data_IF_579891608561
#
_entry.id   IF_579891608561
#
_cell.length_a   1.000
_cell.length_b   1.000
_cell.length_c   1.000
_cell.angle_alpha   90.00
_cell.angle_beta   90.00
_cell.angle_gamma   90.00
#
_symmetry.space_group_name_H-M   'P 1'
#
loop_
_entity.id
_entity.type
_entity.pdbx_description
1 polymer ?
#
# COMPACT_ATOMS: atom_id res chain seq x y z
N UNK A 1 -15.92 2.33 22.36
CA UNK A 1 -15.57 1.33 21.64
C UNK A 1 -14.84 1.25 20.00
N UNK A 2 -15.29 2.24 19.22
CA UNK A 2 -14.65 2.60 17.68
C UNK A 2 -12.90 2.37 18.25
N UNK A 3 -12.07 2.98 18.78
CA UNK A 3 -10.97 2.85 19.57
C UNK A 3 -10.02 1.45 19.76
N UNK A 4 -11.18 0.75 20.83
CA UNK A 4 -11.14 -1.06 21.01
C UNK A 4 -11.02 -1.36 19.62
N UNK A 5 -11.88 -1.45 19.27
CA UNK A 5 -12.00 -2.15 17.40
C UNK A 5 -10.85 -1.64 16.67
N UNK A 6 -10.37 -0.51 15.93
CA UNK A 6 -9.39 -0.09 15.40
C UNK A 6 -7.84 -0.93 16.16
N UNK A 7 -7.71 -0.97 17.09
CA UNK A 7 -6.76 -1.65 17.71
C UNK A 7 -6.69 -2.95 17.82
N UNK A 8 -7.66 -3.65 17.55
CA UNK A 8 -7.80 -4.89 18.05
C UNK A 8 -7.61 -5.78 16.26
N UNK A 9 -8.49 -5.27 15.25
CA UNK A 9 -7.82 -5.20 14.20
C UNK A 9 -6.59 -4.62 13.66
N UNK A 10 -6.61 -3.50 13.62
CA UNK A 10 -5.36 -3.15 13.66
C UNK A 10 -3.95 -4.44 13.95
N UNK A 11 -4.01 -4.74 15.39
CA UNK A 11 -2.84 -5.72 16.10
C UNK A 11 -3.28 -7.06 15.24
N UNK A 12 -4.07 -7.31 14.82
CA UNK A 12 -4.82 -8.58 14.08
C UNK A 12 -3.82 -8.60 12.48
N UNK A 13 -4.08 -7.86 12.04
CA UNK A 13 -3.31 -7.48 10.63
C UNK A 13 -2.34 -7.13 10.68
N UNK A 14 -1.13 -6.79 11.80
CA UNK A 14 -0.21 -6.77 11.68
C UNK A 14 0.68 -8.22 11.90
N UNK A 15 0.23 -9.36 12.32
CA UNK A 15 0.56 -10.41 12.44
C UNK A 15 0.29 -11.58 10.90
N UNK A 16 -1.53 -10.85 10.64
CA UNK A 16 -2.15 -11.33 9.56
C UNK A 16 -1.42 -11.14 8.33
N UNK A 17 -0.79 -10.17 7.83
CA UNK A 17 -0.55 -9.76 6.41
C UNK A 17 0.90 -10.90 5.98
N UNK A 18 2.07 -10.45 6.99
CA UNK A 18 2.99 -11.73 6.82
C UNK A 18 3.19 -12.73 6.94
N UNK A 19 2.43 -13.33 8.09
CA UNK A 19 2.08 -14.82 7.91
C UNK A 19 1.26 -15.22 6.73
N UNK A 20 0.14 -15.17 6.39
CA UNK A 20 -0.10 -15.00 4.61
C UNK A 20 0.29 -15.02 4.15
N UNK A 21 1.73 -14.37 3.65
CA UNK A 21 2.19 -14.09 2.43
C UNK A 21 3.51 -14.96 2.40
N UNK A 22 3.86 -15.35 3.98
CA UNK A 22 4.83 -16.06 4.29
C UNK A 22 3.98 -17.39 3.71
N UNK A 23 2.78 -17.76 3.97
CA UNK A 23 2.20 -19.42 3.45
C UNK A 23 2.49 -19.67 2.07
N UNK A 24 2.53 -18.88 0.77
CA UNK A 24 2.30 -18.94 -0.21
C UNK A 24 3.12 -19.87 -0.42
N UNK A 25 4.69 -19.95 -0.62
CA UNK A 25 5.38 -20.65 -1.11
C UNK A 25 5.60 -22.33 -0.24
N UNK A 26 4.57 -22.22 0.28
CA UNK A 26 4.50 -23.81 0.93
C UNK A 26 2.86 -24.38 0.45
N UNK A 27 2.32 -23.50 -0.19
CA UNK A 27 1.18 -24.15 -1.03
C UNK A 27 1.13 -24.04 -2.16
N UNK A 28 2.46 -23.21 -3.13
CA UNK A 28 2.99 -23.64 -4.38
C UNK A 28 3.85 -25.21 -4.32
N UNK A 29 2.70 -25.82 -4.69
CA UNK A 29 3.32 -27.55 -5.28
C UNK A 29 3.68 -27.21 -6.37
N UNK A 30 5.24 -26.50 -6.10
CA UNK A 30 6.28 -26.65 -6.95
C UNK A 30 6.22 -25.15 -8.04
N UNK A 31 5.09 -24.45 -7.92
CA UNK A 31 5.28 -23.19 -9.05
C UNK A 31 4.51 -21.95 -7.78
N UNK A 32 5.47 -21.68 -7.02
CA UNK A 32 5.20 -20.58 -6.62
C UNK A 32 4.95 -19.11 -7.42
N UNK A 33 5.33 -18.90 -8.57
CA UNK A 33 4.72 -18.13 -8.86
C UNK A 33 2.77 -18.12 -9.51
N UNK A 34 2.45 -19.27 -10.11
CA UNK A 34 1.24 -19.79 -10.08
C UNK A 34 0.84 -19.57 -9.08
N UNK A 35 1.22 -19.93 -7.70
CA UNK A 35 0.20 -20.24 -6.43
C UNK A 35 0.16 -18.18 -6.17
N UNK A 36 1.02 -17.55 -6.47
CA UNK A 36 1.24 -15.79 -5.84
C UNK A 36 0.32 -15.45 -6.80
N UNK A 37 0.06 -15.53 -8.02
CA UNK A 37 -0.96 -15.14 -9.11
C UNK A 37 -2.17 -15.42 -8.61
N UNK A 38 -2.21 -16.82 -8.35
CA UNK A 38 -3.52 -17.28 -8.54
C UNK A 38 -4.23 -16.26 -6.66
N UNK A 39 -3.77 -16.55 -5.33
CA UNK A 39 -3.57 -15.55 -4.69
C UNK A 39 -3.91 -14.32 -4.26
N UNK A 40 -3.25 -13.45 -5.58
CA UNK A 40 -3.75 -11.94 -5.75
C UNK A 40 -4.42 -12.15 -6.76
N UNK A 41 -4.71 -13.04 -7.12
CA UNK A 41 -6.28 -12.47 -8.30
C UNK A 41 -7.33 -12.84 -7.60
N UNK A 42 -7.27 -13.77 -6.62
CA UNK A 42 -8.24 -13.93 -5.15
C UNK A 42 -8.65 -12.95 -4.61
N UNK A 43 -7.82 -12.41 -3.89
CA UNK A 43 -7.63 -11.02 -2.99
C UNK A 43 -8.30 -9.66 -3.84
N UNK A 44 -7.69 -9.82 -5.24
CA UNK A 44 -8.32 -8.84 -6.00
C UNK A 44 -9.86 -8.65 -6.02
N UNK A 45 -10.63 -10.05 -6.29
CA UNK A 45 -12.18 -10.56 -6.89
C UNK A 45 -12.23 -10.27 -5.37
N UNK A 46 -11.99 -10.69 -4.05
CA UNK A 46 -13.03 -10.67 -2.91
C UNK A 46 -12.55 -9.33 -2.44
N UNK A 47 -11.68 -8.48 -2.46
CA UNK A 47 -11.46 -6.88 -2.22
C UNK A 47 -12.24 -5.76 -3.42
N UNK A 48 -12.80 -6.22 -4.17
CA UNK A 48 -13.78 -5.36 -5.43
C UNK A 48 -15.21 -6.06 -4.97
N UNK A 49 -15.19 -7.08 -4.59
CA UNK A 49 -16.28 -7.75 -3.89
C UNK A 49 -16.96 -7.10 -2.34
N UNK A 50 -15.51 -7.08 -2.02
CA UNK A 50 -15.92 -6.56 -0.92
C UNK A 50 -16.54 -4.78 -0.69
N UNK A 51 -15.57 -4.08 -1.78
CA UNK A 51 -16.15 -2.69 -1.73
C UNK A 51 -17.64 -2.26 -2.21
N UNK A 52 -18.02 -3.81 -3.48
CA UNK A 52 -19.23 -3.48 -3.59
C UNK A 52 -19.98 -3.44 -2.38
N UNK A 53 -19.80 -4.79 -1.69
CA UNK A 53 -21.13 -5.26 -0.39
C UNK A 53 -20.59 -3.55 0.31
N UNK A 54 -19.31 -3.21 1.11
CA UNK A 54 -19.60 -1.95 1.50
C UNK A 54 -20.35 -0.78 1.03
N UNK A 55 -20.50 -0.88 -0.56
CA UNK A 55 -21.02 0.26 -0.92
C UNK A 55 -22.97 0.42 -0.98
N UNK A 56 -23.24 -0.63 -0.22
CA UNK A 56 -24.71 -1.03 -0.40
C UNK A 56 -24.32 -0.90 1.62
N UNK A 57 -23.72 0.06 2.34
CA UNK A 57 -23.99 -0.14 3.64
C UNK A 57 -24.78 1.10 3.87
N UNK A 58 -25.54 1.95 2.53
CA UNK A 58 -26.31 3.36 2.83
C UNK A 58 -27.97 2.41 2.85
N UNK A 59 -28.21 1.38 2.02
CA UNK A 59 -29.50 0.81 2.10
C UNK A 59 -29.94 -0.36 3.08
N UNK A 60 -28.52 -1.16 3.12
CA UNK A 60 -28.70 -2.16 4.24
C UNK A 60 -28.45 -1.62 6.06
N UNK A 61 -27.64 -0.55 6.05
CA UNK A 61 -26.99 -0.38 7.31
C UNK A 61 -25.92 -1.29 7.31
N UNK A 62 -24.95 -0.79 8.32
CA UNK A 62 -23.26 -0.88 8.88
C UNK A 62 -23.51 -2.30 9.49
N UNK A 63 -24.31 -2.77 10.49
CA UNK A 63 -24.56 -3.65 11.19
C UNK A 63 -24.65 -4.88 10.82
N UNK A 64 -25.67 -5.59 9.51
CA UNK A 64 -25.51 -6.24 8.59
C UNK A 64 -24.41 -6.61 8.37
N UNK A 65 -23.54 -5.76 7.44
CA UNK A 65 -22.13 -5.77 6.95
C UNK A 65 -21.16 -6.06 7.79
N UNK A 66 -20.92 -5.52 8.91
CA UNK A 66 -20.22 -6.15 10.20
C UNK A 66 -20.54 -6.80 10.57
N UNK A 67 -21.47 -8.18 10.74
CA UNK A 67 -22.12 -9.32 11.11
C UNK A 67 -21.16 -10.04 10.05
N UNK A 68 -21.16 -10.10 8.72
CA UNK A 68 -20.78 -10.42 7.39
C UNK A 68 -19.46 -10.58 7.76
N UNK A 69 -19.02 -9.45 7.68
CA UNK A 69 -17.22 -9.56 7.75
C UNK A 69 -16.66 -10.33 8.66
N UNK A 70 -17.56 -10.35 10.21
CA UNK A 70 -16.88 -11.41 11.51
C UNK A 70 -17.44 -12.68 10.80
N UNK A 71 -18.04 -13.08 10.15
CA UNK A 71 -18.31 -14.50 10.12
C UNK A 71 -17.35 -14.57 8.69
N UNK A 72 -16.97 -14.35 7.72
CA UNK A 72 -15.96 -14.04 7.06
C UNK A 72 -14.54 -14.50 7.64
N UNK A 73 -14.58 -13.57 8.87
CA UNK A 73 -13.26 -13.59 9.50
C UNK A 73 -13.45 -15.50 10.50
N UNK A 74 -14.28 -15.34 10.47
CA UNK A 74 -14.74 -16.65 11.76
C UNK A 74 -14.32 -18.42 10.53
N UNK A 75 -15.05 -18.20 9.34
CA UNK A 75 -14.67 -19.08 8.36
C UNK A 75 -13.45 -18.97 7.60
N UNK A 76 -12.51 -18.01 7.32
CA UNK A 76 -10.78 -17.91 7.38
C UNK A 76 -10.58 -18.84 8.39
N UNK A 77 -10.40 -18.12 10.04
CA UNK A 77 -10.29 -18.94 11.04
C UNK A 77 -10.68 -20.10 11.37
N UNK A 78 -11.41 -20.42 10.82
CA UNK A 78 -12.26 -22.20 10.83
C UNK A 78 -11.25 -22.98 9.83
N UNK A 79 -11.13 -22.36 8.70
CA UNK A 79 -10.71 -22.99 7.57
C UNK A 79 -9.04 -23.07 7.92
N UNK A 80 -8.25 -21.96 8.81
CA UNK A 80 -6.95 -21.98 9.07
C UNK A 80 -6.64 -23.20 9.62
N UNK A 81 -7.54 -23.37 10.76
CA UNK A 81 -7.49 -24.54 11.89
C UNK A 81 -7.72 -25.83 11.62
N UNK A 82 -7.96 -25.60 10.20
CA UNK A 82 -8.50 -27.39 9.46
C UNK A 82 -7.50 -27.70 8.68
N UNK A 83 -5.94 -26.82 8.47
CA UNK A 83 -5.05 -26.84 7.67
C UNK A 83 -4.26 -27.80 8.61
N UNK A 84 -4.12 -28.80 7.71
CA UNK A 84 -3.00 -29.46 8.16
C UNK A 84 -1.62 -28.98 7.60
N UNK A 85 -0.57 -28.28 8.87
CA UNK A 85 0.10 -28.03 8.73
C UNK A 85 1.26 -28.81 8.81
N UNK A 86 1.32 -29.99 9.37
CA UNK A 86 2.10 -31.14 10.06
C UNK A 86 3.22 -31.57 8.68
N UNK A 87 3.14 -31.37 7.80
CA UNK A 87 4.07 -31.52 6.67
C UNK A 87 4.39 -30.94 5.82
N UNK A 88 4.53 -29.25 6.26
CA UNK A 88 5.19 -28.05 6.40
C UNK A 88 6.56 -28.38 6.63
N UNK A 89 7.80 -28.13 5.44
CA UNK A 89 9.36 -27.77 6.44
C UNK A 89 9.42 -27.04 7.24
N UNK A 90 10.27 -27.45 8.49
CA UNK A 90 10.31 -26.13 9.49
C UNK A 90 10.28 -25.21 8.71
N UNK A 91 9.92 -23.71 9.24
CA UNK A 91 10.25 -22.29 8.83
C UNK A 91 11.79 -22.12 8.66
N UNK A 92 11.97 -21.80 7.46
CA UNK A 92 13.49 -21.87 7.27
C UNK A 92 13.64 -20.43 8.22
N UNK A 93 14.18 -20.63 9.03
CA UNK A 93 15.12 -19.75 9.84
C UNK A 93 15.82 -18.58 9.32
N UNK A 94 15.16 -18.09 8.57
CA UNK A 94 15.54 -16.56 9.22
C UNK A 94 16.45 -16.80 9.99
N UNK A 95 17.69 -15.84 9.78
CA UNK A 95 18.89 -15.87 10.69
C UNK A 95 18.06 -15.47 11.97
N UNK A 96 18.73 -15.63 13.33
CA UNK A 96 18.26 -15.18 14.36
C UNK A 96 17.90 -14.03 14.45
N UNK A 97 16.61 -14.18 15.14
CA UNK A 97 15.60 -12.70 15.52
C UNK A 97 16.68 -11.98 16.28
N UNK A 98 16.85 -11.14 15.78
CA UNK A 98 17.81 -10.07 16.16
C UNK A 98 17.37 -9.44 18.07
N UNK A 99 18.45 -10.54 18.85
CA UNK A 99 18.83 -10.43 19.88
C UNK A 99 19.25 -9.35 20.59
N UNK A 100 18.98 -8.04 20.19
CA UNK A 100 19.79 -7.49 20.66
C UNK A 100 19.03 -5.70 19.32
N UNK A 101 18.97 -4.72 19.76
CA UNK A 101 18.13 -3.54 19.12
C UNK A 101 19.78 -3.02 18.52
N UNK A 102 21.12 -3.53 18.79
CA UNK A 102 22.39 -3.18 18.27
C UNK A 102 22.28 -3.29 16.62
N UNK A 103 21.84 -5.01 16.19
CA UNK A 103 21.31 -5.29 14.86
C UNK A 103 20.69 -4.38 13.93
N UNK A 104 19.21 -4.25 14.64
CA UNK A 104 18.61 -3.43 13.86
C UNK A 104 19.22 -2.23 13.77
N UNK A 105 19.98 -1.09 14.92
CA UNK A 105 21.15 -0.43 14.19
C UNK A 105 21.76 -0.17 13.14
N UNK A 106 22.54 -1.77 13.55
CA UNK A 106 23.79 -1.83 11.83
C UNK A 106 22.59 -2.07 10.80
N UNK A 107 21.89 -2.50 10.45
CA UNK A 107 20.98 -2.62 9.10
C UNK A 107 20.32 -1.56 9.16
N UNK A 108 19.94 -0.70 9.81
CA UNK A 108 19.32 0.94 9.58
C UNK A 108 20.60 1.82 8.99
N UNK A 109 21.80 1.61 9.57
CA UNK A 109 23.35 2.07 9.19
C UNK A 109 22.82 1.23 7.75
N UNK A 110 23.40 0.47 7.59
CA UNK A 110 23.61 -0.22 6.00
C UNK A 110 22.51 0.46 5.21
N UNK A 111 21.39 0.16 5.47
CA UNK A 111 20.30 0.83 4.96
C UNK A 111 20.55 2.53 4.25
N UNK A 112 20.68 3.47 5.22
CA UNK A 112 21.34 4.82 5.23
C UNK A 112 22.52 5.22 4.72
N UNK A 113 23.29 4.51 4.75
CA UNK A 113 24.70 4.46 4.27
C UNK A 113 24.31 4.10 2.36
N UNK A 114 23.53 3.29 1.98
CA UNK A 114 23.07 3.23 0.77
C UNK A 114 22.63 3.90 -0.06
N UNK A 115 22.92 5.12 -1.03
CA UNK A 115 22.53 6.40 -1.08
C UNK A 115 20.71 5.87 -2.23
N UNK A 116 21.23 4.43 -2.77
CA UNK A 116 19.60 4.28 -3.45
C UNK A 116 18.74 3.95 -2.27
N UNK A 117 18.70 3.04 -1.41
CA UNK A 117 18.01 2.04 -0.72
C UNK A 117 16.80 3.23 0.49
N UNK A 118 18.04 4.14 1.00
CA UNK A 118 17.81 5.31 1.43
C UNK A 118 16.88 6.05 0.49
N UNK A 119 16.89 6.51 -0.55
CA UNK A 119 15.70 7.45 -1.21
C UNK A 119 15.03 7.01 -1.26
N UNK A 120 14.67 5.52 -1.86
CA UNK A 120 13.61 4.50 -2.27
C UNK A 120 12.31 4.99 -0.30
N UNK A 121 13.47 4.43 0.47
CA UNK A 121 12.96 4.60 2.02
C UNK A 121 11.75 5.70 2.16
N UNK A 122 12.97 6.63 1.54
CA UNK A 122 12.09 8.04 1.92
C UNK A 122 10.99 8.18 0.98
N UNK A 123 11.07 8.11 -0.20
CA UNK A 123 10.11 7.96 -1.25
C UNK A 123 8.90 7.15 -0.63
N UNK A 124 9.40 6.24 -0.31
CA UNK A 124 7.96 5.33 0.19
C UNK A 124 7.57 5.60 2.10
N UNK A 125 8.15 6.65 2.62
CA UNK A 125 8.03 7.20 3.84
C UNK A 125 7.03 8.17 3.56
N UNK A 126 7.81 9.17 3.07
CA UNK A 126 6.63 10.42 2.33
C UNK A 126 4.85 9.35 1.69
N UNK A 127 5.56 8.47 0.77
CA UNK A 127 4.08 7.90 0.55
C UNK A 127 2.93 7.49 1.67
N UNK A 128 3.55 7.10 2.82
CA UNK A 128 2.87 6.52 4.01
C UNK A 128 2.30 7.98 4.99
N UNK A 129 3.47 8.79 4.67
CA UNK A 129 2.85 9.96 5.58
C UNK A 129 1.94 11.05 4.97
N UNK A 130 1.82 11.38 3.59
CA UNK A 130 1.21 12.08 3.05
C UNK A 130 0.19 11.43 2.26
N UNK A 131 -0.04 10.18 1.88
CA UNK A 131 -0.33 9.62 0.77
C UNK A 131 -1.75 9.33 1.42
N UNK A 132 -1.39 8.20 2.04
CA UNK A 132 -2.02 7.01 2.52
C UNK A 132 -3.41 7.79 3.84
N UNK A 133 -2.65 9.06 4.07
CA UNK A 133 -3.94 9.75 5.02
C UNK A 133 -4.79 10.48 4.34
N UNK A 134 -4.54 10.69 2.87
CA UNK A 134 -5.38 11.22 1.31
C UNK A 134 -6.58 9.78 1.70
N UNK A 135 -5.99 8.88 1.44
CA UNK A 135 -7.03 7.39 0.51
C UNK A 135 -7.83 7.17 2.53
N UNK A 136 -7.60 7.36 3.53
CA UNK A 136 -8.35 6.75 4.45
C UNK A 136 -9.00 8.03 4.99
N UNK A 137 -8.63 9.17 5.00
CA UNK A 137 -9.30 9.99 5.52
C UNK A 137 -9.65 11.24 4.52
N UNK A 138 -8.92 11.82 3.96
CA UNK A 138 -8.94 12.69 3.16
C UNK A 138 -10.17 12.58 1.98
N UNK A 139 -10.50 11.58 1.28
CA UNK A 139 -10.97 11.21 0.48
C UNK A 139 -12.53 11.10 0.56
N UNK A 140 -12.90 10.30 2.08
CA UNK A 140 -13.97 10.20 2.79
C UNK A 140 -14.65 11.35 3.11
N UNK A 141 -13.71 12.16 3.48
CA UNK A 141 -13.87 13.43 4.06
C UNK A 141 -14.88 14.31 2.88
N UNK A 142 -14.03 14.67 1.36
CA UNK A 142 -14.40 14.94 0.83
C UNK A 142 -15.75 14.59 -0.07
N UNK A 143 -15.99 13.08 -0.06
CA UNK A 143 -16.93 12.43 -0.71
C UNK A 143 -18.23 13.17 0.19
N UNK A 144 -17.93 12.73 1.59
CA UNK A 144 -19.37 13.47 2.64
C UNK A 144 -19.64 14.78 2.65
N UNK A 145 -18.17 15.56 2.52
CA UNK A 145 -18.83 16.72 3.18
C UNK A 145 -18.81 17.89 1.51
N UNK A 146 -18.36 17.65 1.02
CA UNK A 146 -18.34 18.16 -0.34
C UNK A 146 -19.22 17.76 -1.25
N UNK A 147 -19.23 16.44 -2.05
CA UNK A 147 -20.09 16.00 -2.86
C UNK A 147 -21.73 15.19 -2.33
N UNK A 148 -21.51 15.52 -1.16
CA UNK A 148 -22.92 14.82 -0.40
C UNK A 148 -22.95 13.39 -0.66
N UNK A 149 -22.02 12.44 -0.93
CA UNK A 149 -22.26 11.32 -1.56
C UNK A 149 -21.96 10.20 0.08
N UNK A 150 -22.44 9.05 -0.20
CA UNK A 150 -22.33 8.15 0.46
C UNK A 150 -21.68 6.69 0.56
N UNK A 151 -22.28 5.98 1.14
CA UNK A 151 -21.08 4.83 0.89
C UNK A 151 -21.17 3.99 -0.11
N UNK A 152 -21.78 4.06 -0.85
CA UNK A 152 -22.20 3.79 -2.73
C UNK A 152 -20.82 4.72 -3.31
N UNK A 153 -20.86 5.86 -3.17
CA UNK A 153 -19.57 6.77 -4.28
C UNK A 153 -18.14 6.43 -3.59
N UNK A 154 -18.74 6.04 -1.83
CA UNK A 154 -16.90 5.66 -1.24
C UNK A 154 -16.61 4.36 -1.88
N UNK A 155 -17.55 3.67 -2.15
CA UNK A 155 -17.01 2.33 -2.74
C UNK A 155 -16.66 2.29 -4.07
N UNK A 156 -17.46 3.24 -5.09
CA UNK A 156 -17.19 3.41 -6.38
C UNK A 156 -15.74 4.25 -6.70
N UNK A 157 -15.48 5.19 -5.74
CA UNK A 157 -13.91 5.74 -6.06
C UNK A 157 -12.69 4.91 -5.34
N UNK A 158 -13.06 4.22 -4.60
CA UNK A 158 -11.93 2.43 -4.11
C UNK A 158 -11.94 1.64 -5.08
N UNK A 159 -13.31 1.87 -5.71
CA UNK A 159 -13.09 0.45 -6.99
C UNK A 159 -12.56 0.83 -8.05
N UNK A 160 -12.60 2.37 -8.38
CA UNK A 160 -12.07 2.97 -9.44
C UNK A 160 -10.50 2.85 -9.30
N UNK A 161 -9.66 3.32 -7.87
CA UNK A 161 -8.35 3.26 -7.04
C UNK A 161 -7.91 1.30 -7.54
N UNK A 162 -8.64 0.86 -7.26
CA UNK A 162 -8.75 -0.78 -6.60
C UNK A 162 -8.20 -1.34 -8.39
N UNK A 163 -9.48 -0.75 -9.80
CA UNK A 163 -9.23 -1.10 -10.85
C UNK A 163 -7.87 -0.58 -11.61
N UNK A 164 -7.53 0.80 -10.51
CA UNK A 164 -5.88 1.19 -11.90
C UNK A 164 -5.11 0.42 -11.17
N UNK A 165 -4.89 -0.14 -9.68
CA UNK A 165 -3.97 -0.64 -9.61
C UNK A 165 -3.60 -1.98 -10.05
N UNK A 166 -4.59 -2.44 -10.39
CA UNK A 166 -4.98 -4.05 -10.87
C UNK A 166 -4.66 -4.19 -12.31
N UNK A 167 -5.35 -3.56 -13.10
CA UNK A 167 -4.73 -3.05 -14.58
C UNK A 167 -3.28 -2.61 -14.84
N UNK A 168 -2.54 -2.27 -13.54
CA UNK A 168 -1.74 -1.64 -14.05
C UNK A 168 -0.35 -3.16 -13.26
N UNK A 169 -0.97 -3.54 -12.80
CA UNK A 169 -0.33 -4.87 -12.27
C UNK A 169 -0.23 -5.95 -12.83
N UNK A 170 -0.95 -6.11 -13.28
CA UNK A 170 -1.83 -7.35 -15.08
C UNK A 170 -0.81 -6.74 -16.31
N UNK A 171 -0.81 -5.35 -16.74
CA UNK A 171 0.60 -4.84 -17.71
C UNK A 171 2.09 -4.87 -17.45
N UNK A 172 2.33 -4.87 -15.74
CA UNK A 172 3.45 -5.15 -15.63
C UNK A 172 4.02 -5.86 -15.88
N UNK A 173 3.21 -7.20 -15.41
CA UNK A 173 3.10 -8.59 -15.37
C UNK A 173 3.75 -9.24 -16.55
N UNK A 174 2.94 -8.84 -17.22
CA UNK A 174 3.21 -9.14 -18.93
C UNK A 174 3.87 -8.67 -19.61
N UNK A 175 4.37 -7.38 -19.45
CA UNK A 175 5.74 -6.40 -19.94
C UNK A 175 7.14 -7.26 -19.00
N UNK A 176 7.13 -7.80 -18.55
CA UNK A 176 8.32 -8.11 -17.62
C UNK A 176 9.06 -7.53 -16.88
N UNK A 177 8.06 -6.28 -16.56
CA UNK A 177 8.52 -4.97 -15.47
C UNK A 177 9.16 -3.54 -16.21
N UNK A 178 10.03 -3.17 -15.17
CA UNK A 178 10.19 -1.69 -15.92
C UNK A 178 11.50 -1.37 -15.82
N UNK A 179 11.98 -0.88 -17.13
CA UNK A 179 13.74 -1.00 -17.03
C UNK A 179 14.13 0.07 -16.50
N UNK A 180 13.45 1.34 -15.92
CA UNK A 180 13.95 2.37 -15.21
C UNK A 180 13.03 2.53 -14.15
N UNK A 181 13.46 1.79 -12.78
CA UNK A 181 12.88 1.82 -12.05
C UNK A 181 12.69 2.66 -11.19
N UNK A 182 14.20 3.20 -11.18
CA UNK A 182 13.89 4.73 -10.28
C UNK A 182 13.67 5.83 -10.63
N UNK A 183 13.62 6.38 -11.73
CA UNK A 183 12.59 6.96 -13.01
C UNK A 183 11.15 6.19 -12.42
N UNK A 184 10.56 5.55 -12.60
CA UNK A 184 9.54 4.76 -12.75
C UNK A 184 8.77 5.33 -11.32
N UNK A 185 9.41 5.18 -10.47
CA UNK A 185 8.49 5.00 -8.82
C UNK A 185 8.93 6.56 -8.32
N UNK A 186 9.48 7.43 -9.23
CA UNK A 186 9.54 9.05 -8.58
C UNK A 186 8.72 9.67 -9.87
N UNK A 187 8.59 9.72 -11.10
CA UNK A 187 7.69 9.66 -11.54
C UNK A 187 6.10 9.59 -11.39
N UNK A 188 5.72 8.41 -10.77
CA UNK A 188 4.34 7.33 -9.93
C UNK A 188 4.19 8.62 -8.81
N UNK A 189 5.15 8.95 -8.23
CA UNK A 189 5.01 9.17 -6.93
C UNK A 189 4.53 11.39 -7.30
N UNK A 190 5.27 11.22 -8.12
CA UNK A 190 5.10 13.07 -8.19
C UNK A 190 3.58 13.16 -9.14
N UNK A 191 3.47 12.38 -10.35
CA UNK A 191 2.46 12.26 -10.91
C UNK A 191 0.84 11.98 -10.01
N UNK A 192 1.40 10.99 -8.96
CA UNK A 192 0.49 10.67 -8.47
C UNK A 192 -0.21 11.92 -7.10
N UNK A 193 0.91 12.50 -6.47
CA UNK A 193 0.89 13.55 -6.10
C UNK A 193 0.00 14.75 -6.92
N UNK A 194 0.27 15.12 -8.26
CA UNK A 194 -0.63 15.91 -8.86
C UNK A 194 -2.19 16.12 -8.87
N UNK A 195 -2.21 14.07 -9.56
CA UNK A 195 -3.68 13.81 -9.38
C UNK A 195 -4.38 14.02 -8.53
N UNK A 196 -3.69 13.98 -7.21
CA UNK A 196 -4.47 14.44 -5.62
C UNK A 196 -4.91 15.54 -5.79
N UNK A 197 -3.69 16.40 -5.79
CA UNK A 197 -3.50 18.15 -5.66
C UNK A 197 -4.86 18.69 -6.68
N UNK A 198 -5.02 17.72 -8.10
CA UNK A 198 -6.20 18.20 -8.72
C UNK A 198 -7.70 17.71 -8.13
N UNK A 199 -7.47 17.02 -7.34
CA UNK A 199 -9.06 16.95 -6.50
C UNK A 199 -8.71 17.88 -5.17
N UNK A 200 -7.89 18.55 -4.93
CA UNK A 200 -8.08 18.96 -4.12
C UNK A 200 -8.52 20.64 -4.59
N UNK A 201 -8.68 20.78 -6.16
CA UNK A 201 -9.15 21.76 -6.84
C UNK A 201 -10.99 21.97 -6.50
N UNK A 202 -11.35 20.59 -6.32
CA UNK A 202 -12.65 20.78 -6.07
C UNK A 202 -13.16 19.89 -7.11
N UNK A 203 -12.88 19.63 -7.55
CA UNK A 203 -13.59 19.56 -9.49
C UNK A 203 -14.68 18.65 -9.46
N UNK A 204 -15.63 18.72 -10.48
CA UNK A 204 -16.79 18.40 -10.41
C UNK A 204 -16.80 16.94 -10.62
N UNK A 205 -18.16 15.95 -10.12
CA UNK A 205 -18.25 14.88 -10.35
C UNK A 205 -18.48 14.30 -11.87
N UNK A 206 -17.92 13.40 -12.69
CA UNK A 206 -16.69 12.36 -11.85
C UNK A 206 -15.56 12.08 -11.95
N UNK A 207 -15.07 13.58 -12.05
CA UNK A 207 -13.31 14.19 -11.94
C UNK A 207 -13.11 12.99 -11.26
N UNK A 208 -13.27 13.17 -9.71
CA UNK A 208 -12.44 12.82 -8.84
C UNK A 208 -12.08 11.13 -9.12
N UNK A 209 -13.05 10.37 -9.85
CA UNK A 209 -13.20 8.63 -9.94
C UNK A 209 -12.11 8.38 -10.69
N UNK A 210 -11.94 9.50 -12.37
CA UNK A 210 -10.89 9.21 -13.22
C UNK A 210 -9.36 9.55 -12.37
N UNK A 211 -9.47 10.44 -12.03
CA UNK A 211 -7.93 11.02 -10.94
C UNK A 211 -7.92 9.64 -9.93
N UNK A 212 -8.78 9.58 -8.97
CA UNK A 212 -8.35 7.72 -8.59
C UNK A 212 -8.20 6.48 -9.31
N UNK A 213 -8.58 6.73 -9.99
CA UNK A 213 -7.93 5.11 -11.64
C UNK A 213 -6.64 5.57 -11.71
N UNK A 214 -6.20 6.67 -12.36
CA UNK A 214 -4.85 7.29 -12.47
C UNK A 214 -3.92 7.36 -10.75
N UNK A 215 -4.31 7.61 -9.87
CA UNK A 215 -3.38 7.59 -8.25
C UNK A 215 -3.17 6.12 -8.06
N UNK A 216 -4.08 4.97 -8.49
CA UNK A 216 -3.96 3.82 -8.76
C UNK A 216 -3.29 2.72 -9.16
N UNK A 217 -3.07 3.52 -10.77
CA UNK A 217 -1.71 3.22 -11.54
C UNK A 217 -0.72 3.40 -10.79
N UNK A 218 -0.72 4.75 -10.47
CA UNK A 218 0.63 5.08 -9.90
C UNK A 218 1.48 4.70 -8.55
N UNK A 219 0.17 4.26 -7.91
CA UNK A 219 0.23 3.95 -6.13
C UNK A 219 1.13 2.02 -6.45
N UNK A 220 0.47 1.47 -7.94
CA UNK A 220 1.10 0.25 -8.15
C UNK A 220 2.44 -0.14 -8.61
N UNK A 221 2.84 1.38 -9.85
CA UNK A 221 4.17 1.09 -10.32
C UNK A 221 4.70 1.72 -8.66
N UNK A 222 4.63 2.27 -7.93
CA UNK A 222 5.18 2.59 -7.17
C UNK A 222 6.03 1.79 -5.77
N UNK A 223 4.62 0.57 -5.55
CA UNK A 223 4.76 -0.35 -4.83
C UNK A 223 5.61 -1.22 -5.35
N UNK A 224 5.58 -1.76 -6.65
CA UNK A 224 5.72 -3.02 -7.65
C UNK A 224 7.75 -2.51 -7.97
N UNK A 225 8.17 -1.39 -8.26
CA UNK A 225 9.49 -0.77 -8.14
C UNK A 225 9.78 -0.72 -6.94
N UNK A 226 9.16 -0.34 -5.60
CA UNK A 226 10.11 0.47 -4.98
C UNK A 226 10.43 -0.79 -3.89
N UNK A 227 9.60 -1.98 -4.22
CA UNK A 227 10.00 -2.92 -3.59
C UNK A 227 11.15 -4.26 -4.36
N UNK A 228 10.99 -3.90 -5.42
CA UNK A 228 12.33 -4.68 -6.48
C UNK A 228 13.31 -3.70 -6.68
N UNK A 229 13.49 -2.44 -6.44
CA UNK A 229 14.93 -1.37 -6.37
C UNK A 229 15.47 -1.95 -4.75
N UNK A 230 14.50 -2.05 -3.36
CA UNK A 230 15.53 -2.45 -2.13
C UNK A 230 16.07 -3.73 -2.05
N UNK A 231 14.57 -4.91 -3.35
CA UNK A 231 15.34 -6.29 -2.83
C UNK A 231 16.38 -6.53 -3.48
N UNK A 232 16.84 -5.60 -4.94
CA UNK A 232 17.84 -5.63 -5.95
C UNK A 232 18.97 -5.19 -5.68
N UNK A 233 18.90 -4.17 -5.16
CA UNK A 233 20.03 -3.41 -4.12
C UNK A 233 20.61 -3.73 -2.47
N UNK A 234 19.64 -4.77 -2.12
CA UNK A 234 20.19 -4.75 -0.72
C UNK A 234 20.86 -6.32 -1.11
N UNK A 235 21.87 -6.46 -0.23
CA UNK A 235 22.96 -7.64 0.18
C UNK A 235 21.58 -9.12 0.42
N UNK A 236 22.39 -10.18 -0.12
CA UNK A 236 21.52 -11.63 0.22
C UNK A 236 21.36 -11.74 1.61
N UNK A 237 22.76 -11.35 2.64
CA UNK A 237 21.99 -11.73 3.95
C UNK A 237 21.08 -10.65 5.05
N UNK A 238 21.09 -9.55 3.79
CA UNK A 238 20.16 -8.22 4.88
C UNK A 238 18.62 -7.65 4.12
N UNK A 239 18.79 -8.72 2.99
CA UNK A 239 17.43 -8.65 1.81
C UNK A 239 16.11 -8.50 3.21
N UNK A 240 15.85 -9.02 3.43
CA UNK A 240 14.28 -9.52 4.41
C UNK A 240 14.22 -8.60 5.62
N UNK A 241 15.54 -7.55 6.05
CA UNK A 241 16.27 -6.65 6.89
C UNK A 241 15.67 -5.34 5.85
N UNK A 242 16.08 -5.15 4.90
CA UNK A 242 15.95 -3.78 4.00
C UNK A 242 14.22 -3.79 3.94
N UNK A 243 13.81 -5.04 3.33
CA UNK A 243 12.38 -5.23 3.52
C UNK A 243 11.40 -4.48 4.48
N UNK A 244 11.81 -5.20 5.62
CA UNK A 244 11.21 -4.66 7.14
C UNK A 244 11.22 -3.43 7.28
N UNK A 245 12.48 -2.51 6.67
CA UNK A 245 12.62 -1.11 7.07
C UNK A 245 11.66 -0.24 5.81
N UNK A 246 11.71 -0.84 4.98
CA UNK A 246 10.76 -0.32 3.55
C UNK A 246 9.52 -0.45 3.94
N UNK A 247 8.50 -1.29 4.30
CA UNK A 247 7.41 -2.04 5.03
C UNK A 247 7.47 -0.61 6.66
N UNK A 248 8.11 -0.44 6.90
CA UNK A 248 7.82 0.52 8.45
C UNK A 248 8.16 1.49 7.71
N UNK A 249 8.85 2.09 6.45
CA UNK A 249 8.37 3.52 6.26
C UNK A 249 7.30 3.63 5.72
N UNK A 250 6.65 2.90 4.91
CA UNK A 250 5.00 3.02 4.13
C UNK A 250 4.07 2.47 5.09
N UNK A 251 3.57 1.49 6.34
CA UNK A 251 2.55 1.75 6.71
C UNK A 251 2.93 1.77 7.91
N UNK A 252 4.41 1.62 8.30
CA UNK A 252 4.73 2.90 10.29
C UNK A 252 4.05 4.29 9.99
N UNK A 253 4.59 5.16 9.11
CA UNK A 253 3.70 6.49 8.65
C UNK A 253 2.64 6.55 7.99
N UNK A 254 1.98 5.86 8.13
CA UNK A 254 0.23 5.90 7.41
C UNK A 254 -0.33 6.57 8.23
N UNK A 255 -0.34 5.95 9.60
CA UNK A 255 -0.97 6.62 10.91
C UNK A 255 -0.93 7.85 10.99
N UNK A 256 0.20 8.48 11.15
CA UNK A 256 0.70 10.39 11.64
C UNK A 256 0.01 10.36 10.23
N UNK A 257 0.10 10.22 9.04
CA UNK A 257 -0.54 10.94 7.66
C UNK A 257 -1.51 11.00 7.98
N UNK A 258 -2.54 9.96 8.36
CA UNK A 258 -4.01 9.86 8.36
C UNK A 258 -4.50 11.41 10.01
N UNK A 259 -3.42 11.08 10.81
CA UNK A 259 -3.62 12.31 11.93
C UNK A 259 -3.69 13.54 11.74
N UNK A 260 -2.86 13.92 10.63
CA UNK A 260 -2.47 15.12 10.10
C UNK A 260 -3.09 15.56 8.79
N UNK A 261 -4.07 14.61 8.44
CA UNK A 261 -5.06 14.76 6.97
C UNK A 261 -6.29 15.27 8.38
N UNK A 262 -6.55 14.32 9.10
CA UNK A 262 -7.73 14.75 10.01
C UNK A 262 -7.66 15.80 10.55
N UNK A 263 -6.55 16.29 10.93
CA UNK A 263 -6.56 17.58 11.91
C UNK A 263 -6.52 19.08 10.64
N UNK A 264 -5.75 18.74 9.79
CA UNK A 264 -5.53 19.81 8.50
C UNK A 264 -6.88 19.61 7.95
N UNK A 265 -7.61 18.55 7.59
CA UNK A 265 -9.18 18.89 6.91
C UNK A 265 -10.29 19.91 8.38
N UNK A 266 -9.99 19.46 9.73
CA UNK A 266 -10.60 20.38 10.11
C UNK A 266 -10.73 21.97 10.18
N UNK A 267 -9.64 22.38 9.63
CA UNK A 267 -8.88 23.63 10.36
C UNK A 267 -9.10 24.36 8.79
N UNK A 268 -8.58 23.69 7.86
CA UNK A 268 -8.59 24.21 6.67
C UNK A 268 -9.52 23.69 5.24
N UNK A 269 -10.16 22.60 5.85
CA UNK A 269 -10.88 21.87 4.80
C UNK A 269 -10.81 20.48 4.53
N UNK A 270 -11.39 19.56 3.92
CA UNK A 270 -10.44 19.12 3.21
C UNK A 270 -10.07 18.56 2.50
N UNK A 271 -10.71 19.83 1.27
CA UNK A 271 -9.82 19.73 -0.61
C UNK A 271 -8.39 20.38 0.01
N UNK A 272 -8.27 21.54 0.58
CA UNK A 272 -6.79 22.01 1.11
C UNK A 272 -5.71 20.87 1.76
N UNK A 273 -6.54 20.28 2.63
CA UNK A 273 -5.74 19.21 3.01
C UNK A 273 -5.25 18.36 2.16
N UNK A 274 -6.02 17.84 1.20
CA UNK A 274 -5.25 16.90 0.34
C UNK A 274 -4.29 17.43 0.02
N UNK A 275 -4.52 18.70 -1.07
CA UNK A 275 -3.68 19.43 -1.62
C UNK A 275 -2.62 20.20 -0.87
N UNK A 276 -2.22 19.96 0.36
CA UNK A 276 -1.02 19.99 0.95
C UNK A 276 -0.07 18.30 1.13
N UNK A 277 -1.23 17.55 1.53
CA UNK A 277 -0.11 16.48 1.15
C UNK A 277 0.12 16.24 0.15
N UNK A 278 -0.33 16.61 -1.05
CA UNK A 278 -0.15 16.40 -2.92
C UNK A 278 0.99 17.04 -2.87
N UNK A 279 0.84 18.50 -2.36
CA UNK A 279 2.15 19.28 -3.16
C UNK A 279 3.49 18.87 -1.68
N UNK A 280 3.24 17.97 -0.66
CA UNK A 280 4.28 17.94 0.14
C UNK A 280 5.22 16.39 -0.65
N UNK A 281 4.15 15.75 -1.12
CA UNK A 281 4.70 14.28 -1.72
C UNK A 281 5.38 14.97 -2.80
N UNK A 282 4.81 16.07 -3.76
CA UNK A 282 5.22 15.89 -5.03
C UNK A 282 6.62 16.74 -5.17
N UNK A 283 6.64 17.29 -4.33
CA UNK A 283 7.96 18.09 -3.33
C UNK A 283 9.16 17.12 -2.89
N UNK A 284 8.92 16.09 -1.95
CA UNK A 284 9.94 14.91 -1.94
C UNK A 284 10.49 14.51 -3.44
N UNK A 285 8.94 14.14 -3.72
CA UNK A 285 9.64 13.25 -4.92
C UNK A 285 10.29 14.53 -6.13
N UNK A 286 10.34 15.59 -6.09
CA UNK A 286 11.34 16.50 -7.24
C UNK A 286 12.52 17.11 -7.02
N UNK A 287 12.36 16.79 -5.39
CA UNK A 287 13.85 16.72 -4.46
C UNK A 287 14.67 15.91 -4.66
N UNK A 288 14.02 14.40 -4.72
CA UNK A 288 15.26 12.96 -5.33
C UNK A 288 15.39 13.04 -6.74
N UNK A 289 14.27 13.40 -7.43
CA UNK A 289 14.38 13.29 -8.85
C UNK A 289 15.65 14.29 -9.47
N UNK A 290 15.50 15.54 -8.34
CA UNK A 290 17.05 16.63 -8.53
C UNK A 290 18.44 16.20 -8.27
N UNK A 291 18.36 15.81 -6.84
CA UNK A 291 19.44 15.53 -6.12
C UNK A 291 20.04 13.72 -5.93
N UNK A 292 18.86 12.82 -6.66
CA UNK A 292 19.08 11.49 -6.14
C UNK A 292 19.97 10.57 -7.14
N UNK A 293 20.86 9.82 -7.55
CA UNK A 293 21.01 8.99 -8.26
C UNK A 293 19.87 8.11 -8.86
N UNK A 294 19.42 7.71 -8.47
CA UNK A 294 17.88 6.93 -8.36
C UNK A 294 17.35 7.47 -9.50
N UNK A 295 17.11 8.32 -10.02
CA UNK A 295 17.19 8.41 -11.39
C UNK A 295 18.06 7.69 -12.74
N UNK A 296 18.78 7.63 -11.87
CA UNK A 296 19.83 6.85 -13.30
C UNK A 296 19.64 5.45 -13.23
N UNK A 297 18.53 4.77 -12.36
CA UNK A 297 18.80 3.03 -11.65
C UNK A 297 18.27 2.55 -13.18
N UNK A 298 19.01 1.87 -13.54
CA UNK A 298 18.63 0.90 -14.49
C UNK A 298 17.92 -0.61 -13.77
N UNK A 299 17.14 -1.38 -13.93
CA UNK A 299 16.91 -2.42 -13.72
C UNK A 299 17.43 -3.52 -13.93
N UNK A 300 18.05 -4.94 -13.19
CA UNK A 300 18.90 -5.81 -14.09
C UNK A 300 18.20 -6.58 -15.11
N UNK A 301 17.32 -6.78 -16.16
CA UNK A 301 16.65 -7.17 -16.51
C UNK A 301 16.63 -7.32 -17.88
N UNK A 302 18.27 -6.83 -18.77
CA UNK A 302 18.12 -6.48 -19.86
C UNK A 302 19.51 -6.76 -20.12
N UNK A 303 20.55 -7.99 -19.80
CA UNK A 303 21.76 -8.26 -19.80
C UNK A 303 21.96 -9.87 -20.52
#
# INVERSE_FOLDING_TARGET
LMLAYGFAVGTAQAFLFPARDGMLPYIARGNIQRAVTSATMVQFAVQLGGFALAGMAASIGAAPLLVVQALLLWFGALAFHRLDLSHLPAPVRSGPAPRNLAMIADTALIVWRHRTLRDVIILIGGMGFFLMGVIFVGVPLVIRDIYGGDSGDLALINMFNMGGMSLTAFVLLRKGGVARQGRAITCALGIGGLMLAAIGLGLPYPAPLLLMAGWGICGSITMSMGRTIVQEASPEAHRSRAMAFYMLGFMGTAPFGSFMIGQLAEYIGPLHAIAFSALGMTVIALWIALRSPIWRLEGSGNS
#
